data_IF_720311455540
#
_entry.id   IF_720311455540
#
_cell.length_a   1.000
_cell.length_b   1.000
_cell.length_c   1.000
_cell.angle_alpha   90.00
_cell.angle_beta   90.00
_cell.angle_gamma   90.00
#
_symmetry.space_group_name_H-M   'P 1'
#
loop_
_entity.id
_entity.type
_entity.pdbx_description
1 polymer ?
#
# COMPACT_ATOMS: atom_id res chain seq x y z
N UNK A 1 20.65 -23.60 3.49
CA UNK A 1 20.30 -23.90 2.08
C UNK A 1 21.28 -22.99 1.64
N UNK A 2 22.62 -22.89 1.11
CA UNK A 2 22.71 -21.97 0.10
C UNK A 2 22.41 -22.01 -0.71
N UNK A 3 22.07 -20.32 -1.47
CA UNK A 3 21.93 -20.54 -2.95
C UNK A 3 23.19 -20.88 -3.78
N UNK A 4 23.32 -21.95 -4.85
CA UNK A 4 24.07 -22.20 -5.43
C UNK A 4 24.18 -22.79 -6.76
N UNK A 5 24.52 -23.00 -7.99
CA UNK A 5 24.18 -23.73 -9.36
C UNK A 5 23.54 -24.91 -8.80
N UNK A 6 24.77 -25.67 -7.91
CA UNK A 6 24.00 -27.20 -7.34
C UNK A 6 22.73 -27.13 -6.94
N UNK A 7 21.97 -26.25 -5.92
CA UNK A 7 20.74 -26.09 -5.80
C UNK A 7 20.06 -26.04 -6.60
N UNK A 8 20.13 -25.69 -7.37
CA UNK A 8 19.54 -24.26 -7.86
C UNK A 8 19.16 -25.74 -9.27
N UNK A 9 20.10 -26.26 -9.61
CA UNK A 9 20.05 -27.58 -10.95
C UNK A 9 19.21 -28.72 -9.81
N UNK A 10 19.04 -29.55 -8.21
CA UNK A 10 18.92 -29.87 -7.39
C UNK A 10 18.06 -29.81 -7.36
N UNK A 11 17.00 -28.58 -7.19
CA UNK A 11 15.52 -28.22 -6.94
C UNK A 11 15.02 -28.81 -8.61
N UNK A 12 15.55 -27.99 -9.33
CA UNK A 12 14.91 -28.08 -10.86
C UNK A 12 14.57 -29.62 -11.37
N UNK A 13 15.74 -30.29 -11.24
CA UNK A 13 15.47 -31.71 -11.19
C UNK A 13 14.54 -32.34 -10.64
N UNK A 14 14.46 -31.99 -9.28
CA UNK A 14 13.53 -32.60 -8.37
C UNK A 14 11.82 -32.31 -8.79
N UNK A 15 11.81 -31.22 -8.79
CA UNK A 15 10.62 -30.47 -9.62
C UNK A 15 10.05 -31.17 -11.12
N UNK A 16 11.36 -31.41 -11.56
CA UNK A 16 10.47 -32.02 -13.08
C UNK A 16 10.36 -33.35 -12.92
N UNK A 17 11.05 -34.14 -11.75
CA UNK A 17 10.88 -35.46 -11.53
C UNK A 17 9.60 -35.89 -11.24
N UNK A 18 9.05 -35.07 -10.22
CA UNK A 18 7.59 -35.09 -9.79
C UNK A 18 6.95 -35.23 -10.52
N UNK A 19 7.06 -34.75 -12.29
CA UNK A 19 5.83 -34.61 -13.17
C UNK A 19 5.68 -35.73 -14.06
N UNK A 20 7.37 -36.43 -13.60
CA UNK A 20 7.50 -37.80 -14.36
C UNK A 20 6.18 -38.73 -14.24
N UNK A 21 5.76 -39.47 -15.74
CA UNK A 21 5.04 -40.61 -15.47
C UNK A 21 5.03 -41.54 -14.68
N UNK A 22 5.87 -42.16 -14.32
CA UNK A 22 6.76 -43.19 -13.77
C UNK A 22 6.76 -43.06 -12.13
N UNK A 23 6.06 -43.91 -11.19
CA UNK A 23 5.80 -44.12 -10.05
C UNK A 23 7.29 -43.55 -9.05
N UNK A 24 8.50 -44.39 -9.50
CA UNK A 24 10.05 -44.54 -8.45
C UNK A 24 10.65 -43.11 -8.71
N UNK A 25 10.36 -42.63 -9.83
CA UNK A 25 11.27 -40.50 -10.32
C UNK A 25 10.56 -40.12 -9.16
N UNK A 26 9.28 -40.33 -9.35
CA UNK A 26 8.27 -39.13 -8.57
C UNK A 26 8.20 -39.71 -6.87
N UNK A 27 7.96 -40.57 -6.10
CA UNK A 27 8.54 -40.45 -5.36
C UNK A 27 9.85 -40.32 -4.54
N UNK A 28 10.47 -40.45 -5.20
CA UNK A 28 11.78 -40.09 -4.81
C UNK A 28 12.29 -38.68 -4.64
N UNK A 29 11.39 -37.89 -5.84
CA UNK A 29 11.92 -36.38 -5.82
C UNK A 29 10.63 -35.78 -5.10
N UNK A 30 10.01 -36.33 -4.50
CA UNK A 30 8.93 -36.26 -3.30
C UNK A 30 9.39 -36.11 -2.19
N UNK A 31 10.32 -37.40 -1.69
CA UNK A 31 11.33 -37.39 -0.60
C UNK A 31 12.44 -36.71 -0.44
N UNK A 32 12.99 -36.32 -1.82
CA UNK A 32 13.85 -35.33 -1.50
C UNK A 32 13.70 -34.27 -0.81
N UNK A 33 12.68 -33.26 -1.86
CA UNK A 33 11.73 -31.84 -1.91
C UNK A 33 11.20 -32.36 0.15
N UNK A 34 10.78 -33.28 0.46
CA UNK A 34 9.93 -33.18 1.88
C UNK A 34 11.63 -33.19 2.79
N UNK A 35 12.66 -34.01 2.83
CA UNK A 35 13.75 -33.65 3.39
C UNK A 35 14.38 -32.30 3.25
N UNK A 36 14.56 -31.71 2.03
CA UNK A 36 15.22 -30.26 1.77
C UNK A 36 14.30 -28.97 1.89
N UNK A 37 12.53 -29.56 2.29
CA UNK A 37 11.96 -28.62 3.10
C UNK A 37 11.74 -28.49 4.76
N UNK A 38 12.98 -29.31 5.42
CA UNK A 38 13.21 -29.03 6.44
C UNK A 38 14.63 -28.03 6.60
N UNK A 39 15.33 -27.95 5.71
CA UNK A 39 16.62 -27.15 5.45
C UNK A 39 16.13 -25.49 5.69
N UNK A 40 17.32 -24.82 6.16
CA UNK A 40 17.05 -22.80 6.32
C UNK A 40 17.41 -22.60 4.96
N UNK A 41 16.03 -21.39 4.87
CA UNK A 41 16.90 -20.55 2.59
C UNK A 41 15.80 -22.03 2.29
N UNK A 42 15.23 -22.61 2.27
CA UNK A 42 14.23 -23.92 1.66
C UNK A 42 13.68 -22.71 0.32
N UNK A 43 12.57 -22.45 1.23
CA UNK A 43 11.69 -21.37 0.67
C UNK A 43 11.91 -19.99 -0.05
N UNK A 44 13.03 -19.65 0.51
CA UNK A 44 13.75 -18.53 -0.41
C UNK A 44 14.23 -19.41 -1.77
N UNK A 45 15.27 -20.32 -1.69
CA UNK A 45 15.45 -21.38 -2.57
C UNK A 45 14.57 -21.26 -3.80
N UNK A 46 13.48 -22.08 -3.55
CA UNK A 46 12.17 -22.60 -4.42
C UNK A 46 11.85 -21.32 -4.88
N UNK A 47 11.80 -19.91 -4.12
CA UNK A 47 11.28 -18.67 -5.16
C UNK A 47 12.02 -18.24 -5.78
N UNK A 48 13.35 -18.30 -5.62
CA UNK A 48 14.42 -17.84 -6.77
C UNK A 48 14.28 -18.78 -8.10
N UNK A 49 14.27 -19.73 -7.76
CA UNK A 49 13.80 -20.51 -9.12
C UNK A 49 12.80 -20.87 -9.48
N UNK A 50 11.36 -20.27 -8.93
CA UNK A 50 10.32 -19.66 -9.23
C UNK A 50 10.32 -18.48 -10.92
N UNK A 51 11.45 -17.42 -10.18
CA UNK A 51 11.47 -16.07 -10.71
C UNK A 51 12.41 -16.05 -11.77
N UNK A 52 13.15 -17.46 -12.15
CA UNK A 52 14.30 -17.58 -13.31
C UNK A 52 13.41 -17.42 -14.67
N UNK A 53 13.50 -17.12 -15.71
CA UNK A 53 13.30 -17.77 -16.90
C UNK A 53 13.46 -19.15 -17.29
N UNK A 54 12.41 -20.37 -16.94
CA UNK A 54 12.38 -21.69 -16.68
C UNK A 54 11.44 -22.50 -17.46
N UNK A 55 11.73 -23.16 -17.80
CA UNK A 55 9.75 -24.28 -18.29
C UNK A 55 9.01 -23.84 -17.61
N UNK A 56 7.80 -23.33 -18.02
CA UNK A 56 6.29 -23.77 -17.15
C UNK A 56 6.43 -24.06 -16.60
N UNK A 57 6.51 -25.91 -16.81
CA UNK A 57 5.99 -26.91 -16.00
C UNK A 57 6.53 -26.74 -14.43
N UNK A 58 8.06 -26.55 -14.46
CA UNK A 58 8.84 -26.34 -13.66
C UNK A 58 8.43 -25.36 -12.60
N UNK A 59 8.29 -23.88 -12.86
CA UNK A 59 7.42 -23.20 -12.11
C UNK A 59 6.23 -23.24 -11.36
N UNK A 60 5.53 -24.04 -12.32
CA UNK A 60 4.19 -24.54 -11.92
C UNK A 60 4.09 -25.23 -10.61
N UNK A 61 5.70 -26.43 -11.27
CA UNK A 61 5.65 -27.91 -9.80
C UNK A 61 6.31 -26.87 -8.55
N UNK A 62 6.91 -25.94 -9.13
CA UNK A 62 7.77 -25.47 -7.53
C UNK A 62 6.90 -24.55 -7.26
N UNK A 63 5.54 -23.96 -7.94
CA UNK A 63 4.82 -22.90 -7.11
C UNK A 63 3.88 -23.99 -5.97
N UNK A 64 3.36 -24.57 -6.46
CA UNK A 64 2.40 -25.57 -5.88
C UNK A 64 3.47 -26.60 -5.17
N UNK A 65 4.28 -26.80 -5.08
CA UNK A 65 5.07 -27.21 -3.83
C UNK A 65 5.39 -25.88 -2.80
N UNK A 66 5.72 -24.98 -3.23
CA UNK A 66 5.71 -24.16 -2.48
C UNK A 66 4.66 -23.09 -1.36
N UNK A 67 3.28 -23.42 -2.05
CA UNK A 67 2.20 -23.46 -1.31
C UNK A 67 1.75 -24.12 -0.49
N UNK A 68 1.74 -25.72 -0.64
CA UNK A 68 2.29 -26.86 0.47
C UNK A 68 3.17 -26.65 1.22
N UNK A 69 4.34 -26.50 1.27
CA UNK A 69 5.29 -26.07 2.13
C UNK A 69 5.02 -25.10 3.33
N UNK A 70 4.43 -23.95 2.63
CA UNK A 70 4.10 -22.53 3.71
C UNK A 70 2.48 -23.55 4.36
N UNK A 71 1.43 -24.05 3.63
CA UNK A 71 0.86 -24.52 4.63
C UNK A 71 0.98 -25.66 5.67
N UNK A 72 2.19 -26.28 5.67
CA UNK A 72 2.33 -27.27 6.01
C UNK A 72 3.46 -26.74 7.14
N UNK A 73 4.27 -25.47 6.88
CA UNK A 73 5.62 -25.35 7.69
C UNK A 73 4.84 -24.03 8.19
N UNK A 74 4.00 -23.18 7.78
CA UNK A 74 3.16 -21.71 8.46
C UNK A 74 2.55 -22.06 10.04
N UNK A 75 3.42 -21.85 10.99
CA UNK A 75 3.01 -21.68 12.27
C UNK A 75 3.75 -20.04 12.31
N UNK A 76 3.31 -19.55 12.70
CA UNK A 76 3.72 -18.09 12.89
C UNK A 76 4.72 -18.19 14.31
N UNK A 77 5.97 -18.15 13.55
CA UNK A 77 7.31 -17.90 14.45
C UNK A 77 7.75 -16.66 14.38
N UNK A 78 7.49 -15.79 15.82
CA UNK A 78 7.57 -14.28 15.69
C UNK A 78 8.60 -13.29 15.01
N UNK A 79 9.48 -13.88 14.10
CA UNK A 79 10.60 -13.79 14.22
C UNK A 79 11.15 -13.01 12.55
N UNK A 80 10.22 -13.22 11.41
CA UNK A 80 10.92 -11.94 10.88
C UNK A 80 9.48 -12.35 9.54
N UNK A 81 8.51 -11.06 9.74
CA UNK A 81 6.99 -11.42 8.61
C UNK A 81 8.27 -10.56 7.11
N UNK A 82 9.40 -9.89 7.26
CA UNK A 82 10.26 -9.85 6.06
C UNK A 82 10.26 -10.76 5.10
N UNK A 83 10.39 -11.61 5.06
CA UNK A 83 10.39 -13.08 4.18
C UNK A 83 9.47 -12.95 3.10
N UNK A 84 8.18 -13.02 4.32
CA UNK A 84 7.04 -13.36 3.84
C UNK A 84 6.08 -12.26 2.80
N UNK A 85 6.27 -11.36 3.35
CA UNK A 85 6.06 -9.99 2.30
C UNK A 85 6.63 -10.26 1.17
N UNK A 86 8.21 -10.24 1.10
CA UNK A 86 9.04 -10.73 0.21
C UNK A 86 8.66 -11.67 -1.01
N UNK A 87 8.42 -13.36 -0.01
CA UNK A 87 7.28 -14.25 -1.01
C UNK A 87 6.37 -13.86 -1.97
N UNK A 88 5.63 -13.34 -1.04
CA UNK A 88 4.03 -12.45 -1.66
C UNK A 88 4.35 -12.14 -2.80
N UNK A 89 5.25 -10.69 -2.25
CA UNK A 89 5.52 -10.27 -3.48
C UNK A 89 6.37 -10.34 -5.13
N UNK A 90 7.58 -11.46 -4.75
CA UNK A 90 7.56 -12.35 -6.05
C UNK A 90 6.27 -12.89 -6.83
N UNK A 91 5.76 -13.91 -5.97
CA UNK A 91 4.33 -14.15 -6.35
C UNK A 91 3.35 -13.53 -7.03
N UNK A 92 3.47 -12.40 -6.41
CA UNK A 92 1.84 -11.50 -6.57
C UNK A 92 2.75 -10.95 -7.88
N UNK A 93 4.36 -10.79 -8.68
CA UNK A 93 4.50 -9.54 -9.50
C UNK A 93 3.89 -10.67 -10.61
N UNK A 94 3.95 -12.50 -10.67
CA UNK A 94 3.86 -12.65 -11.91
C UNK A 94 2.69 -13.78 -12.08
N UNK A 95 1.86 -14.22 -10.91
CA UNK A 95 0.87 -14.85 -10.80
C UNK A 95 -0.43 -14.45 -10.52
N UNK A 96 -0.69 -13.31 -9.88
CA UNK A 96 -1.53 -12.23 -9.41
C UNK A 96 -2.52 -10.93 -10.40
N UNK A 97 -3.69 -11.35 -10.79
CA UNK A 97 -4.96 -11.91 -10.18
C UNK A 97 -5.03 -13.29 -11.07
N UNK A 98 -4.79 -13.58 -12.27
CA UNK A 98 -5.31 -14.27 -12.83
C UNK A 98 -4.85 -15.92 -12.38
N UNK A 99 -3.67 -16.29 -11.97
CA UNK A 99 -3.92 -17.38 -11.45
C UNK A 99 -3.70 -17.89 -10.09
N UNK A 100 -4.32 -16.55 -9.59
CA UNK A 100 -4.47 -16.79 -7.92
C UNK A 100 -5.43 -15.83 -7.33
N UNK A 101 -7.13 -16.40 -7.79
CA UNK A 101 -8.03 -15.15 -7.56
C UNK A 101 -8.53 -15.51 -5.92
N UNK A 102 -8.05 -16.34 -5.51
CA UNK A 102 -8.38 -17.34 -3.92
C UNK A 102 -7.55 -16.37 -2.82
N UNK A 103 -6.18 -15.86 -3.17
CA UNK A 103 -5.39 -15.27 -2.07
C UNK A 103 -6.01 -13.91 -1.29
N UNK A 104 -6.39 -12.99 -2.05
CA UNK A 104 -7.33 -12.09 -1.55
C UNK A 104 -8.23 -12.03 -0.77
N UNK A 105 -9.70 -12.99 -0.66
CA UNK A 105 -10.63 -12.96 -0.21
C UNK A 105 -10.18 -13.87 0.91
N UNK A 106 -8.78 -14.29 0.77
CA UNK A 106 -8.61 -15.44 2.37
C UNK A 106 -7.63 -14.35 2.83
N UNK A 107 -7.07 -13.32 2.48
CA UNK A 107 -6.53 -12.09 3.17
C UNK A 107 -7.29 -11.40 3.77
N UNK A 108 -8.16 -11.08 3.07
CA UNK A 108 -9.06 -10.50 4.22
C UNK A 108 -10.06 -11.13 4.92
N UNK A 109 -10.08 -12.00 5.09
CA UNK A 109 -10.93 -13.12 5.62
C UNK A 109 -9.63 -13.26 7.33
N UNK A 110 -8.61 -13.58 6.88
CA UNK A 110 -7.80 -13.33 7.37
C UNK A 110 -7.79 -12.39 8.71
N UNK A 111 -7.39 -11.14 7.76
CA UNK A 111 -7.12 -10.05 8.32
C UNK A 111 -8.13 -9.28 9.29
N UNK A 112 -9.35 -9.44 8.92
CA UNK A 112 -10.66 -9.50 9.60
C UNK A 112 -10.85 -10.72 11.19
N UNK A 113 -10.45 -11.72 10.96
CA UNK A 113 -10.00 -12.76 12.48
C UNK A 113 -9.11 -12.19 13.22
N UNK A 114 -7.81 -12.06 12.38
CA UNK A 114 -6.99 -11.36 13.74
C UNK A 114 -7.02 -10.23 14.23
N UNK A 115 -7.57 -8.92 13.23
CA UNK A 115 -8.59 -7.66 14.02
C UNK A 115 -9.45 -8.05 15.15
N UNK A 116 -10.19 -9.05 14.85
CA UNK A 116 -11.36 -9.31 15.89
C UNK A 116 -10.40 -9.85 17.35
N UNK A 117 -9.39 -10.64 17.13
CA UNK A 117 -8.61 -11.38 18.04
C UNK A 117 -7.80 -10.23 18.89
N UNK A 118 -7.64 -9.11 18.49
CA UNK A 118 -6.49 -7.66 18.05
C UNK A 118 -5.18 -8.04 18.85
N UNK A 119 -4.98 -8.72 17.69
CA UNK A 119 -3.21 -9.50 17.81
C UNK A 119 -3.04 -8.61 16.08
N UNK A 120 -2.55 -7.14 16.44
CA UNK A 120 -1.79 -6.67 15.75
C UNK A 120 -0.31 -6.82 15.27
N UNK A 121 0.43 -7.51 15.63
CA UNK A 121 1.40 -8.35 15.71
C UNK A 121 1.40 -8.86 14.28
N UNK A 122 0.57 -10.07 14.20
CA UNK A 122 -0.31 -10.72 13.19
C UNK A 122 -0.95 -9.83 11.55
N UNK A 123 -1.62 -8.89 12.43
CA UNK A 123 -2.81 -7.73 11.35
C UNK A 123 -1.27 -6.97 10.91
N UNK A 124 -0.05 -6.76 11.28
CA UNK A 124 0.52 -5.87 10.66
C UNK A 124 1.53 -6.39 9.50
N UNK A 125 1.67 -8.20 10.04
CA UNK A 125 1.90 -8.71 9.36
C UNK A 125 1.48 -8.87 7.82
N UNK A 126 0.08 -8.89 8.11
CA UNK A 126 -0.71 -9.07 6.84
C UNK A 126 -0.65 -8.04 5.91
N UNK A 127 -1.10 -6.85 6.33
CA UNK A 127 -1.03 -5.38 6.20
C UNK A 127 0.46 -5.45 5.29
N UNK A 128 1.18 -5.56 5.96
CA UNK A 128 3.16 -5.33 5.12
C UNK A 128 2.50 -6.38 3.66
N UNK A 129 2.61 -7.62 3.57
CA UNK A 129 2.35 -8.71 2.34
C UNK A 129 1.59 -8.52 1.31
N UNK A 130 0.22 -7.15 1.85
CA UNK A 130 -1.10 -6.88 1.28
C UNK A 130 -0.23 -5.53 0.69
N UNK A 131 0.55 -4.52 0.97
CA UNK A 131 1.06 -3.23 0.75
C UNK A 131 1.66 -3.92 -0.25
N UNK A 132 2.90 -4.57 -0.18
CA UNK A 132 3.74 -5.20 -1.56
C UNK A 132 3.06 -6.01 -2.56
N UNK A 133 2.17 -6.11 -2.28
CA UNK A 133 1.23 -6.57 -3.69
C UNK A 133 0.78 -5.67 -4.40
N UNK A 134 0.32 -4.32 -3.87
CA UNK A 134 -0.14 -3.61 -3.94
C UNK A 134 0.78 -1.96 -4.85
N UNK A 135 2.04 -2.42 -4.38
CA UNK A 135 2.81 -1.92 -4.33
C UNK A 135 3.11 -1.45 -5.99
N UNK A 136 2.87 -2.56 -6.40
CA UNK A 136 2.76 -3.01 -8.05
C UNK A 136 2.00 -2.01 -8.99
N UNK A 137 1.40 -1.36 -8.33
CA UNK A 137 0.31 -0.80 -8.97
C UNK A 137 0.54 0.91 -9.37
N UNK A 138 1.98 1.02 -8.11
CA UNK A 138 2.49 2.18 -8.28
C UNK A 138 3.44 2.04 -9.79
N UNK A 139 3.65 3.43 -10.31
CA UNK A 139 4.82 3.72 -10.98
C UNK A 139 4.41 3.19 -12.40
N UNK A 140 3.32 2.44 -12.56
CA UNK A 140 3.44 1.43 -14.02
C UNK A 140 2.55 2.26 -14.64
N UNK A 141 2.56 2.29 -16.41
CA UNK A 141 1.42 2.73 -17.36
C UNK A 141 0.11 2.14 -17.24
N UNK A 142 -0.62 3.10 -17.42
CA UNK A 142 -1.51 2.93 -17.47
C UNK A 142 -2.36 1.91 -18.94
N UNK A 143 -2.67 1.16 -18.56
CA UNK A 143 -3.05 -0.06 -19.25
C UNK A 143 -4.59 -0.72 -19.12
N UNK A 144 -5.12 -1.07 -20.00
CA UNK A 144 -6.70 -2.29 -19.59
C UNK A 144 -6.92 -3.60 -18.50
N UNK A 145 -5.49 -4.13 -18.83
CA UNK A 145 -5.07 -5.20 -17.91
C UNK A 145 -4.88 -4.62 -16.86
N UNK A 146 -4.09 -4.13 -16.68
CA UNK A 146 -3.81 -3.35 -15.14
C UNK A 146 -4.95 -2.63 -14.28
N UNK A 147 -5.81 -2.04 -15.29
CA UNK A 147 -6.98 -1.67 -14.33
C UNK A 147 -8.50 -2.41 -14.01
N UNK A 148 -8.38 -3.33 -15.42
CA UNK A 148 -9.16 -4.57 -14.91
C UNK A 148 -8.73 -5.18 -13.54
N UNK A 149 -7.59 -5.56 -13.44
CA UNK A 149 -6.61 -6.30 -12.16
C UNK A 149 -7.11 -4.75 -10.67
N UNK A 150 -7.17 -3.53 -10.84
CA UNK A 150 -6.72 -2.48 -9.95
C UNK A 150 -8.86 -2.58 -9.99
N UNK A 151 -9.82 -2.98 -10.60
CA UNK A 151 -11.00 -3.00 -10.72
C UNK A 151 -11.48 -4.28 -9.75
N UNK A 152 -11.00 -5.31 -9.88
CA UNK A 152 -11.38 -6.65 -9.16
C UNK A 152 -10.55 -6.00 -7.29
N UNK A 153 -9.41 -6.20 -7.56
CA UNK A 153 -9.48 -5.34 -5.67
C UNK A 153 -9.64 -4.68 -5.32
N UNK A 154 -10.28 -3.38 -5.93
CA UNK A 154 -11.51 -2.27 -5.04
C UNK A 154 -12.66 -3.25 -4.84
N UNK A 155 -13.60 -3.88 -5.86
CA UNK A 155 -14.33 -4.73 -5.27
C UNK A 155 -14.35 -5.90 -4.18
N UNK A 156 -13.36 -6.32 -4.15
CA UNK A 156 -12.78 -7.31 -2.69
C UNK A 156 -12.10 -6.40 -1.78
N UNK A 157 -11.53 -5.43 -1.62
CA UNK A 157 -10.28 -5.15 -0.41
C UNK A 157 -11.17 -3.74 0.36
N UNK A 158 -10.97 -2.66 -1.13
CA UNK A 158 -11.49 -1.72 -0.80
C UNK A 158 -12.36 -1.28 0.55
N UNK A 159 -13.34 -2.12 0.74
CA UNK A 159 -14.42 -2.14 2.16
C UNK A 159 -13.79 -2.45 3.60
N UNK A 160 -13.56 -3.43 2.92
CA UNK A 160 -12.60 -4.60 4.38
C UNK A 160 -11.73 -3.45 4.27
N UNK A 161 -10.45 -2.62 3.86
CA UNK A 161 -9.87 -1.51 4.59
C UNK A 161 -10.09 -0.35 5.01
N UNK A 162 -11.29 0.16 4.73
CA UNK A 162 -12.13 0.92 5.40
C UNK A 162 -12.68 0.65 6.55
N UNK A 163 -12.99 -0.71 6.74
CA UNK A 163 -13.25 -1.00 8.16
C UNK A 163 -12.10 -1.02 9.17
N UNK A 164 -11.02 -1.89 8.54
CA UNK A 164 -9.99 -2.01 9.58
C UNK A 164 -9.27 -0.82 9.81
N UNK A 165 -8.97 0.53 9.29
CA UNK A 165 -8.76 1.38 9.42
C UNK A 165 -9.66 2.73 9.97
N UNK A 166 -11.12 2.70 9.92
CA UNK A 166 -12.13 2.93 11.18
C UNK A 166 -11.51 2.63 12.50
N UNK A 167 -11.64 0.99 12.50
CA UNK A 167 -11.54 0.40 13.81
C UNK A 167 -10.03 0.86 14.57
N UNK A 168 -8.94 0.96 13.40
CA UNK A 168 -7.37 0.89 14.45
C UNK A 168 -7.57 2.73 14.77
N UNK A 169 -8.17 3.57 14.07
CA UNK A 169 -8.39 4.78 14.28
C UNK A 169 -9.06 5.15 16.04
N UNK A 170 -10.25 4.38 16.13
CA UNK A 170 -10.75 3.73 17.11
C UNK A 170 -9.87 3.66 18.17
N UNK A 171 -9.49 2.69 18.13
CA UNK A 171 -8.41 2.15 19.35
C UNK A 171 -7.24 2.91 19.11
N UNK A 172 -6.54 3.87 18.80
CA UNK A 172 -5.35 5.04 18.71
C UNK A 172 -6.16 6.14 19.54
N UNK A 173 -7.56 6.17 19.41
CA UNK A 173 -8.10 6.86 20.31
C UNK A 173 -8.11 6.73 21.92
N UNK A 174 -8.87 5.78 22.11
CA UNK A 174 -9.10 4.86 23.50
C UNK A 174 -7.55 5.18 23.94
N UNK A 175 -6.28 4.57 22.93
CA UNK A 175 -4.74 4.32 23.71
C UNK A 175 -4.50 6.07 24.45
N UNK A 176 -4.73 6.74 23.37
CA UNK A 176 -4.54 8.33 23.36
C UNK A 176 -4.94 9.50 24.48
N UNK A 177 -6.25 8.65 24.64
CA UNK A 177 -7.22 9.40 26.10
C UNK A 177 -7.12 8.59 26.87
N UNK A 178 -6.23 7.66 26.80
CA UNK A 178 -6.03 6.86 28.54
C UNK A 178 -4.46 7.08 29.14
N UNK A 179 -3.98 7.43 29.48
CA UNK A 179 -2.61 7.47 30.10
C UNK A 179 -2.01 5.80 30.37
N UNK A 180 -3.06 5.15 30.51
CA UNK A 180 -2.23 3.70 31.01
C UNK A 180 -2.00 3.08 29.70
N UNK A 181 -2.02 3.67 28.41
CA UNK A 181 -2.15 2.35 27.52
C UNK A 181 -0.38 1.93 27.35
N UNK A 182 -0.31 0.68 27.35
CA UNK A 182 1.45 0.11 26.55
C UNK A 182 1.51 0.97 25.46
N UNK A 183 2.73 1.62 25.44
CA UNK A 183 3.51 2.01 24.68
C UNK A 183 3.34 1.30 23.45
N UNK A 184 4.18 -0.16 23.33
CA UNK A 184 4.13 -0.91 22.74
C UNK A 184 2.60 -1.77 21.53
N UNK A 185 1.46 -1.43 22.35
CA UNK A 185 0.27 -1.75 21.94
C UNK A 185 0.20 -0.32 20.82
N UNK A 186 0.40 0.94 21.50
CA UNK A 186 0.13 2.24 20.42
C UNK A 186 0.53 1.98 19.19
N UNK A 187 2.34 1.45 19.12
CA UNK A 187 3.14 1.32 18.36
C UNK A 187 2.48 0.43 17.12
N UNK A 188 2.01 -0.77 17.79
CA UNK A 188 1.38 -1.23 16.51
C UNK A 188 0.17 -1.03 15.86
N UNK A 189 -0.61 -0.31 16.76
CA UNK A 189 -2.08 0.02 16.06
C UNK A 189 -1.46 1.61 14.64
N UNK A 190 -0.86 2.66 15.17
CA UNK A 190 -0.11 3.40 14.40
C UNK A 190 0.61 2.81 13.11
N UNK A 191 1.31 1.51 13.54
CA UNK A 191 1.92 0.86 12.17
C UNK A 191 1.05 0.25 11.28
N UNK A 192 0.21 -0.28 11.93
CA UNK A 192 -1.32 -0.84 11.15
C UNK A 192 -1.85 0.01 10.50
N UNK A 193 -1.96 1.84 11.02
CA UNK A 193 -2.60 3.01 10.23
C UNK A 193 -2.02 3.39 8.93
N UNK A 194 -0.31 3.20 9.24
CA UNK A 194 0.70 3.38 8.36
C UNK A 194 0.01 2.82 6.69
N UNK A 195 0.18 1.65 7.40
CA UNK A 195 0.39 0.54 6.34
C UNK A 195 -1.07 0.86 5.21
N UNK A 196 -1.94 0.90 6.14
CA UNK A 196 -3.48 1.12 5.52
C UNK A 196 -3.64 2.61 4.54
N UNK A 197 -2.57 3.47 4.83
CA UNK A 197 -2.22 4.59 4.67
C UNK A 197 -1.74 4.23 3.09
N UNK A 198 -0.75 4.04 3.28
CA UNK A 198 0.27 3.33 1.66
C UNK A 198 -0.50 2.35 1.16
N UNK A 199 -1.15 1.41 1.28
CA UNK A 199 -2.31 1.02 0.60
C UNK A 199 -3.24 1.16 -0.01
N UNK A 200 -4.05 2.46 0.48
CA UNK A 200 -4.66 3.40 -0.11
C UNK A 200 -4.07 4.73 -1.05
N UNK A 201 -2.80 4.74 -0.78
CA UNK A 201 -2.16 5.31 -1.84
C UNK A 201 -1.70 5.11 -2.69
N UNK A 202 -1.49 3.46 -3.14
CA UNK A 202 -1.13 1.99 -4.14
C UNK A 202 -2.70 2.08 -4.94
N UNK A 203 -3.85 2.31 -4.51
CA UNK A 203 -5.38 1.77 -4.91
C UNK A 203 -5.84 3.31 -5.80
N UNK A 204 -5.41 4.40 -4.95
CA UNK A 204 -5.51 5.95 -6.05
C UNK A 204 -4.61 5.96 -6.42
N UNK A 205 -3.46 5.42 -6.98
CA UNK A 205 -2.43 5.72 -7.63
C UNK A 205 -2.77 6.54 -8.80
N UNK A 206 -3.11 5.67 -9.91
CA UNK A 206 -3.63 5.87 -11.24
C UNK A 206 -4.84 6.31 -11.22
N UNK A 207 -5.80 6.57 -10.33
CA UNK A 207 -6.73 6.98 -10.19
C UNK A 207 -7.80 7.06 -9.27
N UNK A 208 -8.47 7.71 -8.66
CA UNK A 208 -9.33 7.71 -7.82
C UNK A 208 -10.54 6.89 -7.73
N UNK A 209 -10.77 5.90 -7.13
CA UNK A 209 -12.33 4.68 -7.57
C UNK A 209 -13.30 5.41 -6.75
N UNK A 210 -14.24 5.29 -7.58
CA UNK A 210 -15.69 6.10 -6.72
C UNK A 210 -15.77 5.75 -5.36
N UNK A 211 -15.63 3.82 -5.00
CA UNK A 211 -15.79 3.80 -3.68
C UNK A 211 -15.24 4.93 -2.85
N UNK A 212 -13.38 4.96 -2.88
CA UNK A 212 -12.90 6.11 -2.20
C UNK A 212 -13.22 7.32 -2.34
N UNK A 213 -13.85 7.62 -3.17
CA UNK A 213 -14.29 8.93 -3.60
C UNK A 213 -15.75 9.68 -2.44
N UNK A 214 -16.71 8.34 -2.32
CA UNK A 214 -18.24 8.29 -1.62
C UNK A 214 -17.62 7.97 -0.22
N UNK A 215 -16.73 8.27 0.02
CA UNK A 215 -16.63 7.40 1.17
C UNK A 215 -15.17 8.96 1.85
N UNK A 216 -14.96 9.69 1.25
CA UNK A 216 -13.43 10.61 1.67
C UNK A 216 -13.64 11.09 2.23
N UNK A 217 -14.43 11.74 2.72
CA UNK A 217 -14.77 12.63 4.14
C UNK A 217 -14.61 11.60 5.18
N UNK A 218 -14.37 10.35 5.14
CA UNK A 218 -14.26 9.43 6.80
C UNK A 218 -12.59 9.17 6.45
N UNK A 219 -11.68 9.23 5.21
CA UNK A 219 -11.24 9.26 5.32
C UNK A 219 -10.03 10.58 5.56
N UNK A 220 -10.76 11.38 5.29
CA UNK A 220 -9.93 12.95 5.38
C UNK A 220 -9.98 13.15 6.85
N UNK A 221 -11.48 12.78 7.64
CA UNK A 221 -11.56 13.69 8.91
C UNK A 221 -10.22 12.48 9.75
N UNK A 222 -10.03 11.17 9.55
CA UNK A 222 -8.71 11.01 10.23
C UNK A 222 -7.36 11.52 9.48
N UNK A 223 -7.36 11.48 8.56
CA UNK A 223 -5.62 11.93 7.78
C UNK A 223 -5.43 13.38 8.43
N UNK A 224 -6.60 14.36 8.87
CA UNK A 224 -6.43 15.16 8.98
C UNK A 224 -5.88 15.61 10.69
N UNK A 225 -6.48 14.08 11.68
CA UNK A 225 -5.99 14.07 12.60
C UNK A 225 -4.58 13.21 13.07
N UNK A 226 -4.14 12.48 12.35
CA UNK A 226 -3.15 11.94 12.04
C UNK A 226 -2.03 12.90 11.99
N UNK A 227 -2.24 14.17 11.29
CA UNK A 227 -0.94 15.08 10.77
C UNK A 227 -1.05 16.32 11.95
N UNK A 228 -2.29 16.72 12.85
CA UNK A 228 -2.30 17.93 13.46
C UNK A 228 -2.07 17.11 15.50
N UNK A 229 -2.97 16.08 15.47
CA UNK A 229 -2.55 15.63 16.97
C UNK A 229 -1.18 14.86 17.37
N UNK A 230 -0.78 15.79 18.10
CA UNK A 230 0.55 15.09 18.68
C UNK A 230 0.19 13.91 19.73
N UNK A 231 1.60 13.03 19.71
CA UNK A 231 1.75 11.41 20.27
C UNK A 231 2.66 11.60 21.24
N UNK A 232 2.48 12.38 22.02
CA UNK A 232 3.96 12.46 23.34
C UNK A 232 4.11 11.35 23.64
N UNK A 233 3.15 10.42 23.76
CA UNK A 233 3.33 8.92 24.56
C UNK A 233 4.41 8.17 23.72
N UNK A 234 4.53 8.25 22.11
CA UNK A 234 5.32 7.71 21.09
C UNK A 234 6.32 8.76 20.88
N UNK A 235 6.58 10.20 21.05
CA UNK A 235 7.64 11.12 21.29
C UNK A 235 8.76 10.70 22.20
N UNK A 236 7.79 10.51 23.33
CA UNK A 236 8.85 10.10 24.56
C UNK A 236 9.30 8.75 24.75
N UNK A 237 9.07 7.99 23.54
CA UNK A 237 9.26 6.31 23.43
C UNK A 237 10.74 6.20 23.15
N UNK A 238 11.54 6.91 22.95
CA UNK A 238 13.12 7.14 21.66
C UNK A 238 12.57 7.09 19.90
N UNK A 239 14.11 6.78 19.39
CA UNK A 239 13.71 7.24 17.78
C UNK A 239 13.00 6.62 17.29
N UNK A 240 12.53 5.30 17.53
CA UNK A 240 11.85 4.14 16.66
C UNK A 240 10.44 4.58 16.93
N UNK A 241 9.92 5.41 18.16
CA UNK A 241 8.12 5.50 18.41
C UNK A 241 8.90 7.16 17.30
N UNK A 242 9.52 7.94 17.49
CA UNK A 242 9.96 9.48 16.86
C UNK A 242 9.82 8.38 15.65
N UNK A 243 10.29 8.07 14.75
CA UNK A 243 9.83 7.66 13.34
C UNK A 243 9.00 6.99 12.97
N UNK A 244 7.94 6.45 13.56
CA UNK A 244 6.65 6.12 13.31
C UNK A 244 5.57 7.10 13.10
N UNK A 245 6.14 8.19 14.29
CA UNK A 245 5.32 9.40 14.25
C UNK A 245 5.66 10.61 13.04
N UNK A 246 6.80 10.24 12.37
CA UNK A 246 7.23 11.16 10.95
C UNK A 246 6.36 10.30 9.86
N UNK A 247 6.58 9.00 10.34
CA UNK A 247 6.27 8.35 9.19
C UNK A 247 4.60 7.74 8.15
N UNK A 248 3.55 8.06 9.53
CA UNK A 248 2.68 8.20 9.58
C UNK A 248 1.87 9.24 8.79
N UNK A 249 2.31 10.41 9.23
CA UNK A 249 2.07 11.62 8.65
C UNK A 249 2.53 11.53 7.06
N UNK A 250 3.90 11.13 6.52
CA UNK A 250 4.18 11.19 5.30
C UNK A 250 3.67 9.94 4.34
N UNK A 251 2.98 8.65 4.67
CA UNK A 251 2.04 7.94 4.50
C UNK A 251 0.80 8.49 3.84
N UNK A 252 0.09 9.62 4.65
CA UNK A 252 -0.99 10.31 4.45
C UNK A 252 -1.00 11.22 3.34
N UNK A 253 0.08 11.80 3.40
CA UNK A 253 0.84 13.21 2.59
C UNK A 253 0.63 12.30 1.46
N UNK A 254 1.28 11.54 0.72
CA UNK A 254 1.49 10.49 -0.23
C UNK A 254 0.21 10.24 -0.72
N UNK A 255 -1.05 9.80 -0.13
CA UNK A 255 -2.46 9.21 -0.50
C UNK A 255 -2.69 10.49 -0.83
N UNK A 256 -2.22 11.52 -0.06
CA UNK A 256 -3.09 13.02 -0.39
C UNK A 256 -2.66 13.93 -1.89
N UNK A 257 -1.52 13.26 -2.34
CA UNK A 257 -0.86 13.69 -3.67
C UNK A 257 -1.22 13.06 -4.56
N UNK A 258 -1.52 11.82 -4.68
CA UNK A 258 -2.72 10.50 -5.70
C UNK A 258 -4.15 11.01 -6.12
N UNK A 259 -4.39 11.41 -4.67
CA UNK A 259 -6.17 12.26 -4.97
C UNK A 259 -6.42 13.59 -5.64
N UNK A 260 -5.02 14.10 -5.50
CA UNK A 260 -5.31 15.41 -6.27
C UNK A 260 -4.31 16.37 -7.58
N UNK A 261 -3.80 14.89 -7.84
CA UNK A 261 -3.19 15.56 -9.40
C UNK A 261 -4.40 14.85 -10.69
N UNK A 262 -5.43 14.15 -10.12
CA UNK A 262 -6.07 13.48 -11.42
C UNK A 262 -7.54 13.90 -12.01
N UNK A 263 -7.88 14.50 -11.46
CA UNK A 263 -9.54 15.08 -12.07
C UNK A 263 -9.75 17.31 -12.18
N UNK A 264 -10.63 17.62 -12.76
CA UNK A 264 -10.61 18.55 -13.05
C UNK A 264 -12.59 18.68 -12.29
N UNK A 265 -13.36 17.69 -12.62
CA UNK A 265 -14.42 17.20 -11.64
C UNK A 265 -14.72 17.55 -10.21
N UNK A 266 -13.84 17.67 -9.54
CA UNK A 266 -14.04 17.62 -7.91
C UNK A 266 -12.91 18.49 -7.33
N UNK A 267 -13.26 19.90 -7.90
CA UNK A 267 -12.63 20.87 -7.66
C UNK A 267 -13.14 21.12 -5.90
N UNK A 268 -13.32 21.06 -5.29
CA UNK A 268 -14.13 21.33 -3.50
C UNK A 268 -12.74 20.30 -2.93
N UNK A 269 -12.87 19.01 -3.48
CA UNK A 269 -11.55 18.42 -2.95
C UNK A 269 -10.26 18.40 -3.14
N UNK A 270 -9.76 18.62 -4.44
CA UNK A 270 -8.67 18.90 -4.71
C UNK A 270 -7.69 20.84 -4.02
N UNK A 271 -9.39 21.35 -3.77
CA UNK A 271 -9.56 22.37 -2.87
C UNK A 271 -8.47 21.97 -1.47
N UNK A 272 -9.09 21.35 -0.64
CA UNK A 272 -9.64 20.70 0.12
C UNK A 272 -7.29 20.28 0.87
N UNK A 273 -7.17 19.65 -0.19
CA UNK A 273 -6.00 18.61 -0.38
C UNK A 273 -5.32 19.60 -0.16
N UNK A 274 -5.05 20.69 -1.60
CA UNK A 274 -4.10 21.70 -1.58
C UNK A 274 -3.77 22.37 -0.03
N UNK A 275 -5.07 23.10 0.15
CA UNK A 275 -4.78 23.96 1.45
C UNK A 275 -4.67 23.15 2.30
N UNK A 276 -4.43 21.68 2.70
CA UNK A 276 -4.27 20.88 4.05
C UNK A 276 -2.57 20.50 3.62
N UNK A 277 -2.04 20.48 2.38
CA UNK A 277 -0.73 20.23 2.57
C UNK A 277 0.00 21.67 2.21
N UNK A 278 -0.48 22.60 2.61
CA UNK A 278 0.07 24.24 2.85
C UNK A 278 -0.15 24.27 4.36
N UNK A 279 -1.07 23.84 4.96
CA UNK A 279 -1.16 23.80 6.56
C UNK A 279 0.22 22.83 6.89
N UNK A 280 0.16 21.75 6.45
CA UNK A 280 1.12 21.11 6.97
C UNK A 280 2.87 21.71 6.38
N UNK A 281 2.94 22.13 5.48
CA UNK A 281 4.14 22.97 5.05
C UNK A 281 4.18 24.01 5.87
N UNK A 282 3.14 24.93 6.40
CA UNK A 282 4.02 25.84 7.33
C UNK A 282 3.88 25.19 8.95
N UNK A 283 3.73 23.91 9.42
CA UNK A 283 3.66 22.96 10.53
C UNK A 283 5.13 22.60 11.19
N UNK A 284 5.41 21.82 12.25
CA UNK A 284 6.50 21.37 12.50
C UNK A 284 6.90 20.22 11.75
N UNK A 285 6.04 19.24 10.97
CA UNK A 285 6.64 18.44 10.22
C UNK A 285 6.83 19.27 8.58
N UNK A 286 6.87 20.51 8.52
CA UNK A 286 7.36 20.99 7.16
C UNK A 286 8.83 20.28 6.24
N UNK A 287 9.86 19.51 7.55
CA UNK A 287 10.86 18.55 6.76
C UNK A 287 10.27 17.72 6.28
N UNK A 288 9.03 17.05 6.54
CA UNK A 288 8.44 15.97 5.75
C UNK A 288 8.45 16.65 3.89
N UNK A 289 8.41 17.53 3.84
CA UNK A 289 8.99 18.18 2.46
C UNK A 289 9.92 18.22 2.39
N UNK A 290 11.21 18.54 2.94
CA UNK A 290 12.50 19.13 2.51
C UNK A 290 13.49 17.92 1.37
N UNK A 291 13.08 17.14 0.79
CA UNK A 291 13.89 16.22 0.30
C UNK A 291 13.20 16.94 -1.31
N UNK A 292 14.73 17.15 -2.12
CA UNK A 292 14.10 17.86 -3.72
C UNK A 292 13.72 16.60 -4.17
N UNK A 293 13.55 15.57 -4.24
CA UNK A 293 12.74 14.80 -4.78
C UNK A 293 11.10 14.87 -4.51
N UNK A 294 10.84 14.85 -3.48
CA UNK A 294 9.47 15.66 -2.93
C UNK A 294 8.82 16.67 -3.18
N UNK A 295 9.86 17.94 -3.27
CA UNK A 295 9.33 19.20 -3.81
C UNK A 295 9.48 18.94 -5.20
N UNK A 296 10.33 17.99 -6.19
CA UNK A 296 9.72 17.99 -7.24
C UNK A 296 8.65 17.68 -8.02
N UNK A 297 8.29 16.39 -7.05
CA UNK A 297 6.70 15.84 -7.21
C UNK A 297 5.97 16.91 -6.86
N UNK A 298 5.31 17.69 -5.90
CA UNK A 298 4.97 18.20 -5.33
C UNK A 298 4.55 19.31 -6.78
N UNK A 299 5.61 20.45 -6.83
CA UNK A 299 5.70 21.10 -7.85
C UNK A 299 4.75 20.43 -9.40
N UNK A 300 5.42 19.49 -9.59
CA UNK A 300 5.00 18.90 -10.68
C UNK A 300 3.89 17.73 -11.12
N UNK A 301 3.43 17.77 -9.72
CA UNK A 301 1.96 16.83 -9.69
C UNK A 301 0.63 17.45 -9.40
N UNK A 302 1.41 18.64 -8.58
CA UNK A 302 0.07 19.44 -8.26
C UNK A 302 0.27 20.84 -8.34
N UNK A 303 1.12 21.40 -8.07
CA UNK A 303 1.14 23.11 -8.19
C UNK A 303 1.15 23.53 -9.47
N UNK A 304 2.13 23.00 -10.68
CA UNK A 304 1.95 22.98 -12.59
C UNK A 304 -0.04 22.73 -12.54
N UNK A 305 0.16 21.77 -12.87
CA UNK A 305 -1.43 20.92 -12.99
C UNK A 305 -2.96 21.69 -12.73
N UNK A 306 -2.43 22.68 -10.99
CA UNK A 306 -3.00 23.41 -10.57
C UNK A 306 -3.56 24.92 -10.60
N UNK A 307 -1.70 25.41 -11.15
CA UNK A 307 -2.04 26.73 -11.51
C UNK A 307 -2.31 27.08 -12.87
N UNK A 308 -1.54 26.08 -14.02
CA UNK A 308 -1.88 26.40 -15.35
C UNK A 308 -3.37 26.60 -15.61
N UNK A 309 -3.98 27.11 -16.88
CA UNK A 309 -5.22 27.77 -17.56
C UNK A 309 -5.34 25.95 -17.91
N UNK A 310 -6.83 25.79 -17.77
CA UNK A 310 -7.66 24.92 -18.12
C UNK A 310 -8.68 25.06 -19.70
N UNK A 311 -8.84 24.21 -20.04
CA UNK A 311 -10.05 24.49 -21.08
C UNK A 311 -10.99 25.09 -20.90
N UNK A 312 -11.60 24.74 -19.39
CA UNK A 312 -12.73 25.33 -19.01
C UNK A 312 -12.32 26.40 -18.73
N UNK A 313 -11.40 26.79 -18.06
CA UNK A 313 -11.12 28.52 -17.95
C UNK A 313 -11.02 29.67 -19.07
N UNK A 314 -10.26 28.98 -20.42
CA UNK A 314 -10.60 29.64 -21.42
C UNK A 314 -11.73 29.01 -22.21
N UNK A 315 -12.74 28.44 -22.03
CA UNK A 315 -14.11 28.73 -22.35
C UNK A 315 -14.65 29.70 -21.36
N UNK A 316 -14.73 29.83 -20.30
CA UNK A 316 -15.43 30.71 -19.41
C UNK A 316 -14.99 31.90 -19.71
N UNK A 317 -13.29 32.64 -20.36
CA UNK A 317 -13.02 33.55 -20.52
C UNK A 317 -13.55 33.73 -21.66
N UNK A 318 -13.71 33.28 -22.99
CA UNK A 318 -14.30 33.59 -24.20
C UNK A 318 -15.87 33.91 -23.90
N UNK A 319 -16.65 32.99 -23.17
CA UNK A 319 -17.88 33.05 -23.02
C UNK A 319 -18.82 33.66 -22.16
N UNK A 320 -17.70 34.83 -21.07
CA UNK A 320 -18.11 35.30 -20.16
C UNK A 320 -16.45 36.15 -19.13
N UNK A 321 -15.87 36.75 -20.01
CA UNK A 321 -14.89 37.55 -19.70
C UNK A 321 -14.86 38.26 -18.53
N UNK A 322 -16.08 38.94 -18.22
CA UNK A 322 -16.38 39.46 -17.10
C UNK A 322 -16.42 38.91 -15.98
N UNK A 323 -16.86 37.90 -15.79
CA UNK A 323 -17.12 36.51 -14.47
C UNK A 323 -15.84 36.30 -14.62
N UNK A 324 -15.00 35.77 -15.53
CA UNK A 324 -13.59 34.98 -15.15
C UNK A 324 -12.09 36.68 -14.67
N UNK A 325 -12.74 37.87 -14.97
CA UNK A 325 -11.64 38.55 -14.29
C UNK A 325 -12.48 38.84 -13.08
N UNK A 326 -13.72 38.60 -12.65
CA UNK A 326 -14.31 38.56 -11.08
C UNK A 326 -14.09 37.68 -10.59
N UNK A 327 -14.03 36.34 -11.11
CA UNK A 327 -13.49 35.60 -10.01
C UNK A 327 -12.44 35.54 -9.53
N UNK A 328 -11.13 36.06 -10.72
CA UNK A 328 -9.85 36.30 -10.48
C UNK A 328 -9.44 37.81 -9.28
N UNK A 329 -9.65 38.85 -10.08
CA UNK A 329 -9.63 39.97 -9.27
C UNK A 329 -10.69 39.78 -7.86
N UNK A 330 -11.95 39.96 -7.92
CA UNK A 330 -12.74 40.37 -6.53
C UNK A 330 -12.45 39.26 -5.84
N UNK A 331 -11.68 38.27 -5.78
CA UNK A 331 -11.25 36.75 -4.87
C UNK A 331 -12.85 36.52 -4.10
N UNK A 332 -13.77 36.58 -4.70
CA UNK A 332 -15.25 36.16 -4.04
C UNK A 332 -14.95 34.51 -3.86
N UNK A 333 -14.89 33.84 -4.73
CA UNK A 333 -13.67 32.39 -4.26
C UNK A 333 -12.54 32.36 -3.77
N UNK A 334 -12.43 32.16 -2.49
CA UNK A 334 -11.41 32.60 -1.51
C UNK A 334 -10.81 31.08 -1.78
N UNK A 335 -11.55 29.82 -2.61
CA UNK A 335 -10.84 28.89 -2.40
C UNK A 335 -10.49 27.98 -4.39
N UNK A 336 -10.29 28.95 -5.19
CA UNK A 336 -9.81 29.17 -6.21
C UNK A 336 -8.57 27.76 -6.30
N UNK A 337 -8.53 26.86 -7.53
CA UNK A 337 -7.68 25.82 -7.25
C UNK A 337 -6.16 26.45 -7.88
N UNK A 338 -6.43 27.63 -8.58
CA UNK A 338 -4.77 28.50 -9.28
C UNK A 338 -4.07 29.00 -7.46
N UNK A 339 -5.27 30.08 -7.08
CA UNK A 339 -4.84 30.07 -6.15
C UNK A 339 -4.59 29.81 -4.73
N UNK A 340 -4.25 28.54 -4.32
CA UNK A 340 -4.18 27.43 -3.10
C UNK A 340 -3.34 26.67 -3.53
N UNK A 341 -3.45 26.77 -5.25
CA UNK A 341 -2.04 25.98 -5.50
C UNK A 341 -0.64 26.88 -5.40
N UNK A 342 -1.15 27.94 -5.59
CA UNK A 342 -0.09 29.22 -5.58
C UNK A 342 0.52 29.76 -4.09
N UNK A 343 -1.07 29.20 -3.05
CA UNK A 343 -0.48 29.46 -1.56
C UNK A 343 0.74 28.59 -1.09
N UNK A 344 0.32 27.10 -1.52
CA UNK A 344 1.52 26.29 -1.28
C UNK A 344 2.71 25.74 -2.00
N UNK A 345 2.71 26.85 -3.55
CA UNK A 345 4.49 27.55 -3.77
C UNK A 345 4.82 28.20 -2.38
#
# INVERSE_FOLDING_TARGET
MEWNPETLHFLSQCFLNTLSPDHDPRRRAEAALSEAANRPNYAPAVLRLFAEPSVHDLRQSAAVNFKNHLKAHWAPKPNDPLQLSEALTIIGKHDFPKAWPILLPELVATLDKLSQANDYVSVNGVLTAINSLFEKFRYQFKTNELLLDLKYWLDSFAKALLEVFKRNAGFIDQAVGSRAVDVSVLKSYVESQRLCCRIFYSLNFMELPEFFEDRMDEWMIEFNKYLTVKYSALEDSGNDGLALVDELPAAVLWGLLAVASNSSSREKLTVTAIKFLTTVSMSVHHTLFARDDILQQICQSIVIPNVMLRDEDEELFEMNYVEFIRRDIEGSDLDTRRRIACELL
#
